data_IF_144994811909
#
_entry.id   IF_144994811909
#
_cell.length_a   1.000
_cell.length_b   1.000
_cell.length_c   1.000
_cell.angle_alpha   90.00
_cell.angle_beta   90.00
_cell.angle_gamma   90.00
#
_symmetry.space_group_name_H-M   'P 1'
#
loop_
_entity.id
_entity.type
_entity.pdbx_description
1 polymer ?
#
# COMPACT_ATOMS: atom_id res chain seq x y z
N UNK A 1 10.44 5.42 13.14
CA UNK A 1 11.75 4.29 13.85
C UNK A 1 12.53 4.96 13.11
N UNK A 2 14.13 5.42 14.09
CA UNK A 2 15.42 5.63 13.89
C UNK A 2 15.62 5.23 13.79
N UNK A 3 16.34 4.26 14.13
CA UNK A 3 17.31 2.93 14.27
C UNK A 3 16.68 1.61 14.51
N UNK A 4 16.90 0.65 13.48
CA UNK A 4 17.15 -1.12 13.89
C UNK A 4 18.34 -1.79 14.19
N UNK A 5 19.01 -2.48 15.10
CA UNK A 5 19.82 -3.12 15.61
C UNK A 5 19.85 -4.63 15.95
N UNK A 6 20.05 -5.36 16.11
CA UNK A 6 20.42 -6.49 16.10
C UNK A 6 22.09 -6.82 17.10
N UNK A 7 21.66 -6.99 18.47
CA UNK A 7 23.06 -6.83 19.08
C UNK A 7 23.34 -8.04 20.44
N UNK A 8 23.63 -9.15 20.23
CA UNK A 8 23.86 -10.37 20.31
C UNK A 8 22.93 -11.06 20.01
N UNK A 9 21.99 -11.87 21.03
CA UNK A 9 20.28 -12.12 20.83
C UNK A 9 19.22 -11.06 21.04
N UNK A 10 19.41 -9.63 20.76
CA UNK A 10 18.55 -8.76 21.08
C UNK A 10 18.47 -7.89 19.89
N UNK A 11 17.43 -8.02 19.28
CA UNK A 11 16.61 -6.84 18.42
C UNK A 11 16.27 -6.07 18.78
N UNK A 12 16.65 -4.58 18.65
CA UNK A 12 15.82 -3.56 18.99
C UNK A 12 15.57 -2.39 18.18
N UNK A 13 14.78 -1.49 18.40
CA UNK A 13 14.55 -0.64 17.96
C UNK A 13 14.44 1.01 18.84
N UNK A 14 14.89 1.53 17.91
CA UNK A 14 15.23 3.17 18.42
C UNK A 14 14.50 3.99 18.49
N UNK A 15 13.01 4.41 18.64
CA UNK A 15 11.68 4.74 18.40
C UNK A 15 12.06 6.39 19.20
N UNK A 16 10.94 7.14 18.46
CA UNK A 16 11.11 8.69 18.85
C UNK A 16 9.35 8.95 19.38
N UNK A 17 9.29 9.59 20.52
CA UNK A 17 7.64 9.88 20.85
C UNK A 17 7.65 11.51 20.40
N UNK A 18 6.11 11.50 19.24
CA UNK A 18 6.58 12.69 18.71
C UNK A 18 6.12 13.88 19.72
N UNK A 19 6.19 13.79 20.57
CA UNK A 19 5.42 15.03 22.13
C UNK A 19 6.64 15.67 22.54
N UNK A 20 7.88 14.56 22.01
CA UNK A 20 9.11 14.98 22.52
C UNK A 20 9.51 14.92 24.32
N UNK A 21 10.58 16.13 24.72
CA UNK A 21 11.17 15.46 26.27
C UNK A 21 10.40 16.48 27.25
N UNK A 22 8.94 16.99 27.15
CA UNK A 22 8.04 17.37 27.49
C UNK A 22 6.78 16.52 28.05
N UNK A 23 6.73 15.21 27.23
CA UNK A 23 5.71 14.45 27.50
C UNK A 23 5.87 13.50 28.94
N UNK A 24 5.00 14.23 29.63
CA UNK A 24 4.86 13.09 31.26
C UNK A 24 5.19 11.78 31.35
N UNK A 25 5.21 10.59 29.53
CA UNK A 25 5.27 10.01 29.97
C UNK A 25 6.18 8.99 28.77
N UNK A 26 7.57 8.65 29.61
CA UNK A 26 8.55 7.70 28.31
C UNK A 26 8.29 6.21 28.66
N UNK A 27 8.78 5.40 27.78
CA UNK A 27 8.80 4.22 27.64
C UNK A 27 10.32 3.70 29.08
N UNK A 28 9.38 3.03 30.08
CA UNK A 28 9.80 2.28 31.23
C UNK A 28 9.79 1.10 31.30
N UNK A 29 9.88 -0.27 30.16
CA UNK A 29 10.16 -1.37 30.32
C UNK A 29 11.55 -1.53 29.59
N UNK A 30 11.79 -2.60 29.51
CA UNK A 30 12.96 -3.25 29.06
C UNK A 30 13.72 -2.19 27.71
N UNK A 31 14.98 -1.95 27.98
CA UNK A 31 15.63 -1.04 27.16
C UNK A 31 15.46 0.27 27.28
N UNK A 32 14.86 1.03 28.55
CA UNK A 32 14.18 2.28 29.16
C UNK A 32 15.63 3.20 29.34
N UNK A 33 15.47 3.89 29.92
CA UNK A 33 16.63 4.69 30.27
C UNK A 33 16.79 4.81 31.68
N UNK A 34 16.09 3.66 31.96
CA UNK A 34 16.16 3.26 33.78
C UNK A 34 16.39 1.44 33.53
N UNK A 35 16.35 1.23 32.68
CA UNK A 35 16.28 -0.44 32.42
C UNK A 35 17.52 -0.64 32.94
N UNK A 36 18.03 -2.16 33.59
CA UNK A 36 18.94 -2.45 34.45
C UNK A 36 19.49 -3.38 33.33
N UNK A 37 19.16 -3.78 32.31
CA UNK A 37 19.22 -4.72 30.67
C UNK A 37 20.77 -3.84 30.42
N UNK A 38 20.89 -2.43 30.51
CA UNK A 38 22.29 -1.68 29.79
C UNK A 38 23.40 -2.56 30.71
N UNK A 39 24.29 -2.61 29.76
CA UNK A 39 25.54 -2.16 29.85
C UNK A 39 26.72 -0.99 29.33
N UNK A 40 27.63 -0.86 29.66
CA UNK A 40 28.31 0.24 29.41
C UNK A 40 29.08 0.24 28.10
N UNK A 41 29.11 -1.11 27.84
CA UNK A 41 29.40 -2.17 26.34
C UNK A 41 28.50 -1.26 25.61
N UNK A 42 27.02 -1.82 26.03
CA UNK A 42 25.84 -1.94 25.04
C UNK A 42 25.43 -0.67 24.79
N UNK A 43 25.48 0.22 25.62
CA UNK A 43 24.94 1.88 25.36
C UNK A 43 26.18 2.62 24.74
N UNK A 44 28.06 2.48 23.89
CA UNK A 44 28.36 2.84 23.54
C UNK A 44 28.49 2.45 22.18
N UNK A 45 27.70 0.97 21.75
CA UNK A 45 27.58 -0.20 20.82
C UNK A 45 26.06 0.24 19.94
N UNK A 46 25.45 0.66 20.61
CA UNK A 46 24.36 1.26 20.26
C UNK A 46 23.60 2.86 20.31
N UNK A 47 25.32 3.48 20.50
CA UNK A 47 25.34 5.18 20.29
C UNK A 47 24.14 5.81 21.30
N UNK A 48 24.11 5.26 22.67
CA UNK A 48 23.38 5.94 23.75
C UNK A 48 24.05 7.22 24.12
N UNK A 49 25.47 6.46 24.43
CA UNK A 49 26.58 7.36 24.95
C UNK A 49 27.66 7.33 24.17
N UNK A 50 28.54 7.84 24.28
CA UNK A 50 29.91 8.26 23.13
C UNK A 50 30.76 7.75 24.51
N UNK A 51 32.07 7.53 23.47
CA UNK A 51 33.29 7.36 24.66
C UNK A 51 33.52 7.91 26.30
N UNK A 52 32.87 9.11 25.71
CA UNK A 52 33.43 10.01 27.21
C UNK A 52 32.00 9.96 28.13
N UNK A 53 30.89 9.18 27.94
CA UNK A 53 29.76 9.23 28.72
C UNK A 53 28.80 9.97 28.53
N UNK A 54 28.48 10.49 27.72
CA UNK A 54 27.83 11.60 27.07
C UNK A 54 26.77 11.16 26.17
N UNK A 55 25.53 11.21 26.96
CA UNK A 55 24.13 10.57 25.95
C UNK A 55 24.10 11.53 24.23
N UNK A 56 24.13 10.51 23.37
CA UNK A 56 23.79 11.45 22.04
C UNK A 56 22.79 11.58 21.75
N UNK A 57 21.46 11.62 22.64
CA UNK A 57 20.52 12.10 22.34
C UNK A 57 19.34 11.96 23.02
N UNK A 58 18.34 13.07 23.23
CA UNK A 58 17.12 12.86 24.41
C UNK A 58 16.81 11.96 24.82
N UNK A 59 17.23 11.44 25.85
CA UNK A 59 16.59 10.14 26.32
C UNK A 59 14.74 10.38 27.04
N UNK A 60 14.72 11.14 26.95
CA UNK A 60 13.28 11.75 27.37
C UNK A 60 12.12 11.92 26.24
N UNK A 61 12.52 11.46 25.21
CA UNK A 61 12.29 11.62 23.73
C UNK A 61 12.45 10.69 22.73
N UNK A 62 13.69 9.98 23.18
CA UNK A 62 14.27 8.88 21.72
C UNK A 62 14.36 7.47 22.87
N UNK A 63 13.95 6.24 22.72
CA UNK A 63 14.44 4.94 23.73
C UNK A 63 14.34 4.17 22.70
N UNK A 64 15.05 3.03 23.37
CA UNK A 64 15.01 1.64 22.67
C UNK A 64 14.13 0.99 23.14
N UNK A 65 13.63 0.11 22.23
CA UNK A 65 12.71 -0.90 22.76
C UNK A 65 12.77 -2.27 21.88
N UNK A 66 12.62 -3.94 22.77
CA UNK A 66 13.05 -5.10 22.01
C UNK A 66 11.31 -5.33 21.13
N UNK A 67 12.17 -6.00 19.93
CA UNK A 67 11.37 -5.86 18.87
C UNK A 67 9.75 -6.77 19.38
N UNK A 68 9.84 -7.55 20.32
CA UNK A 68 8.64 -8.34 21.41
C UNK A 68 7.50 -7.11 21.47
N UNK A 69 8.16 -5.99 22.34
CA UNK A 69 7.23 -5.01 22.87
C UNK A 69 6.76 -4.56 21.60
N UNK A 70 7.44 -3.93 20.72
CA UNK A 70 7.11 -3.47 19.45
C UNK A 70 6.08 -4.10 18.64
N UNK A 71 6.12 -5.42 18.72
CA UNK A 71 4.81 -6.42 18.54
C UNK A 71 3.24 -5.94 19.24
N UNK A 72 4.10 -5.92 20.71
CA UNK A 72 2.87 -6.20 21.58
C UNK A 72 2.24 -4.95 21.69
N UNK A 73 2.96 -3.55 21.68
CA UNK A 73 2.50 -2.36 22.09
C UNK A 73 2.09 -1.11 20.87
N UNK A 74 2.68 -1.47 19.87
CA UNK A 74 2.14 -1.11 18.47
C UNK A 74 0.88 -1.89 17.32
N UNK A 75 0.13 -0.93 16.72
CA UNK A 75 -1.10 -1.81 16.48
C UNK A 75 -0.51 -1.98 14.44
N UNK A 76 0.42 -0.60 14.13
CA UNK A 76 1.02 -0.90 12.76
C UNK A 76 2.41 -0.20 12.71
N UNK A 77 3.04 -0.08 11.29
CA UNK A 77 4.23 0.22 11.55
C UNK A 77 3.90 0.54 9.84
N UNK A 78 4.11 2.04 9.60
CA UNK A 78 4.23 2.14 8.00
C UNK A 78 5.73 2.61 7.70
N UNK A 79 5.57 2.03 6.19
CA UNK A 79 7.21 2.27 5.79
C UNK A 79 7.34 2.96 4.58
N UNK A 80 7.72 4.44 4.76
CA UNK A 80 8.00 4.52 3.71
C UNK A 80 9.23 5.06 2.75
N UNK A 81 9.25 3.93 1.44
CA UNK A 81 10.84 3.74 1.02
C UNK A 81 10.87 5.02 0.15
N UNK A 82 11.87 6.17 0.48
CA UNK A 82 12.63 7.23 -0.59
C UNK A 82 14.05 6.07 -0.97
N UNK A 83 13.98 6.54 -1.90
CA UNK A 83 15.59 5.96 -2.93
C UNK A 83 15.75 7.02 -3.44
N UNK A 84 16.63 7.57 -2.93
CA UNK A 84 17.39 8.99 -3.43
C UNK A 84 17.81 9.15 -4.78
N UNK A 85 18.20 7.57 -5.36
CA UNK A 85 18.69 7.28 -6.88
C UNK A 85 17.37 7.00 -7.27
N UNK A 86 16.44 7.47 -6.97
CA UNK A 86 15.37 6.87 -8.21
C UNK A 86 15.63 7.68 -9.34
N UNK A 87 15.76 7.56 -10.53
CA UNK A 87 15.74 8.75 -11.39
C UNK A 87 14.05 8.66 -11.98
N UNK A 88 14.12 10.35 -12.17
CA UNK A 88 12.45 10.73 -12.19
C UNK A 88 11.49 10.44 -12.81
N UNK A 89 12.11 9.62 -14.26
CA UNK A 89 11.39 8.67 -14.61
C UNK A 89 10.98 6.64 -13.89
N UNK A 90 11.53 6.36 -12.84
CA UNK A 90 10.90 5.25 -12.21
C UNK A 90 9.85 5.98 -11.21
N UNK A 91 9.39 6.77 -11.11
CA UNK A 91 7.56 7.44 -10.64
C UNK A 91 6.97 7.48 -11.79
N UNK A 92 5.48 7.04 -11.99
CA UNK A 92 4.75 7.07 -12.52
C UNK A 92 3.89 7.68 -11.88
N UNK A 93 2.75 8.95 -12.25
CA UNK A 93 1.66 9.47 -11.75
C UNK A 93 0.54 9.50 -12.90
N UNK A 94 -0.77 8.72 -12.84
CA UNK A 94 -1.75 8.75 -13.56
C UNK A 94 -2.41 9.22 -13.03
N UNK A 95 -3.52 10.20 -13.61
CA UNK A 95 -4.97 10.68 -13.34
C UNK A 95 -5.58 9.63 -14.39
N UNK A 96 -7.05 8.88 -13.41
CA UNK A 96 -7.84 7.54 -13.52
C UNK A 96 -9.19 8.06 -13.65
N UNK A 97 -9.59 8.38 -14.23
CA UNK A 97 -11.27 8.10 -14.18
C UNK A 97 -11.60 6.72 -12.96
N UNK A 98 -12.28 7.29 -12.44
CA UNK A 98 -12.92 5.78 -11.15
C UNK A 98 -14.52 5.60 -11.64
N UNK A 99 -14.71 4.19 -11.86
CA UNK A 99 -15.75 3.94 -11.85
C UNK A 99 -17.02 4.48 -11.24
N UNK A 100 -17.92 4.87 -12.34
CA UNK A 100 -19.36 5.66 -12.07
C UNK A 100 -20.34 5.35 -13.03
N UNK A 101 -21.61 5.71 -12.88
CA UNK A 101 -23.11 5.76 -13.46
C UNK A 101 -22.85 5.64 -14.88
N UNK A 102 -21.81 6.59 -14.93
CA UNK A 102 -21.53 7.31 -16.57
C UNK A 102 -20.44 6.71 -17.39
N UNK A 103 -19.74 5.87 -16.97
CA UNK A 103 -18.40 5.15 -17.42
C UNK A 103 -18.28 3.69 -16.49
N UNK A 104 -17.39 2.99 -16.97
CA UNK A 104 -16.73 2.00 -16.21
C UNK A 104 -15.22 2.47 -15.57
N UNK A 105 -14.76 3.39 -15.65
CA UNK A 105 -13.86 3.88 -15.25
C UNK A 105 -12.41 4.08 -16.26
N UNK A 106 -11.19 4.63 -15.56
CA UNK A 106 -10.14 4.49 -16.31
C UNK A 106 -9.02 3.14 -16.19
N UNK A 107 -8.17 2.94 -17.29
CA UNK A 107 -7.05 2.22 -16.59
C UNK A 107 -5.99 2.22 -17.64
N UNK A 108 -4.31 1.93 -17.75
CA UNK A 108 -3.67 2.46 -18.47
C UNK A 108 -2.38 0.88 -18.40
N UNK A 109 -1.88 1.01 -19.11
CA UNK A 109 -0.41 0.24 -19.14
C UNK A 109 0.93 0.85 -18.46
N UNK A 110 1.48 -0.58 -18.05
CA UNK A 110 2.89 -0.78 -17.80
C UNK A 110 3.59 -1.59 -18.57
N UNK A 111 4.93 -1.57 -18.90
CA UNK A 111 6.18 -2.34 -19.25
C UNK A 111 7.11 -2.64 -18.54
N UNK A 112 7.34 -3.57 -17.97
CA UNK A 112 8.55 -3.71 -17.15
C UNK A 112 9.83 -3.79 -17.64
N UNK A 113 10.98 -2.93 -17.07
CA UNK A 113 11.96 -2.82 -18.20
C UNK A 113 12.65 -4.03 -18.93
N UNK A 114 13.36 -4.21 -19.89
CA UNK A 114 13.90 -5.35 -20.29
C UNK A 114 14.86 -6.40 -19.67
N UNK A 115 16.05 -5.87 -19.09
CA UNK A 115 16.96 -6.34 -18.59
C UNK A 115 16.78 -6.72 -16.98
N UNK A 116 15.85 -6.78 -16.31
CA UNK A 116 15.74 -7.08 -14.59
C UNK A 116 14.54 -6.77 -14.62
N UNK A 117 13.76 -7.79 -13.39
CA UNK A 117 12.63 -7.53 -12.80
C UNK A 117 12.58 -6.15 -11.84
N UNK A 118 11.68 -5.62 -12.10
CA UNK A 118 11.20 -4.00 -11.34
C UNK A 118 10.18 -4.68 -10.14
N UNK A 119 11.09 -4.34 -8.42
CA UNK A 119 10.42 -4.43 -7.44
C UNK A 119 9.76 -3.18 -7.44
N UNK A 120 8.04 -3.03 -7.43
CA UNK A 120 6.94 -1.67 -7.54
C UNK A 120 6.67 -1.62 -6.56
N UNK A 121 5.86 -0.74 -5.86
CA UNK A 121 4.42 0.23 -4.97
C UNK A 121 4.27 0.31 -5.53
N UNK A 122 2.81 0.08 -6.22
CA UNK A 122 1.72 1.03 -6.91
C UNK A 122 0.44 1.46 -5.54
N UNK A 123 0.65 2.93 -5.76
CA UNK A 123 -0.63 3.42 -4.41
C UNK A 123 -1.63 3.99 -5.52
N UNK A 124 -3.28 3.77 -5.04
CA UNK A 124 -4.07 4.83 -6.13
C UNK A 124 -4.39 5.52 -5.03
N UNK A 125 -4.74 6.61 -5.27
CA UNK A 125 -4.87 8.00 -4.22
C UNK A 125 -5.98 8.28 -4.66
N UNK A 126 -7.26 8.49 -4.30
CA UNK A 126 -8.59 9.27 -4.42
C UNK A 126 -8.64 10.96 -4.25
N UNK A 127 -8.61 11.63 -5.00
CA UNK A 127 -8.20 13.21 -5.18
C UNK A 127 -9.41 13.75 -3.81
N UNK A 128 -9.39 14.74 -3.39
CA UNK A 128 -10.07 15.43 -2.74
C UNK A 128 -10.81 15.60 -3.23
N UNK A 129 -12.31 15.80 -2.63
CA UNK A 129 -13.20 17.00 -3.40
C UNK A 129 -13.27 18.35 -1.75
N UNK A 130 -12.42 19.17 -2.10
CA UNK A 130 -11.97 20.44 -1.38
C UNK A 130 -13.14 21.11 -1.16
N UNK A 131 -14.47 21.04 -2.03
CA UNK A 131 -16.08 22.16 -1.48
C UNK A 131 -16.78 20.54 -0.58
N UNK A 132 -16.83 19.70 -0.86
CA UNK A 132 -17.65 18.44 -0.28
C UNK A 132 -16.96 18.45 0.96
N UNK A 133 -15.34 18.69 1.54
CA UNK A 133 -15.04 18.04 2.37
C UNK A 133 -14.86 19.36 3.46
N UNK A 134 -14.91 20.45 2.99
CA UNK A 134 -15.43 21.89 3.41
C UNK A 134 -16.56 21.55 4.43
N UNK A 135 -17.42 21.37 3.45
CA UNK A 135 -18.59 21.47 4.18
C UNK A 135 -19.05 20.10 5.10
N UNK A 136 -18.55 18.97 4.86
CA UNK A 136 -18.91 17.35 5.72
C UNK A 136 -17.72 17.31 6.58
N UNK A 137 -16.86 17.28 5.95
CA UNK A 137 -15.30 16.80 6.85
C UNK A 137 -15.09 15.46 5.54
N UNK A 138 -13.85 15.28 5.52
CA UNK A 138 -12.76 14.66 4.68
C UNK A 138 -13.02 13.08 4.81
N UNK A 139 -13.56 12.33 5.26
CA UNK A 139 -13.55 11.27 5.77
C UNK A 139 -14.98 10.69 5.29
N UNK A 140 -16.62 11.82 5.26
CA UNK A 140 -17.67 11.40 5.16
C UNK A 140 -17.61 12.06 3.44
N UNK A 141 -16.41 12.10 2.64
CA UNK A 141 -16.70 11.58 1.29
C UNK A 141 -15.57 10.97 0.83
N UNK A 142 -15.11 10.14 1.40
CA UNK A 142 -14.39 9.19 1.02
C UNK A 142 -15.37 8.20 0.32
N UNK A 143 -14.75 7.48 -0.42
CA UNK A 143 -15.20 6.13 -1.62
C UNK A 143 -14.60 5.28 -1.16
N UNK A 144 -14.87 4.16 -1.68
CA UNK A 144 -14.23 2.56 -1.82
C UNK A 144 -13.03 2.75 -2.54
N UNK A 145 -11.61 2.34 -2.44
CA UNK A 145 -10.85 2.31 -3.95
C UNK A 145 -10.14 1.30 -3.31
N UNK A 146 -9.71 0.75 -4.41
CA UNK A 146 -8.95 -0.45 -4.98
C UNK A 146 -8.19 -0.94 -5.94
N UNK A 147 -7.03 -1.56 -6.31
CA UNK A 147 -6.47 -1.97 -7.23
C UNK A 147 -6.53 -3.67 -7.91
N UNK A 148 -6.66 -3.46 -9.21
CA UNK A 148 -5.94 -4.97 -9.54
C UNK A 148 -5.16 -4.32 -10.47
N UNK A 149 -3.61 -5.37 -11.04
CA UNK A 149 -2.96 -5.54 -11.92
C UNK A 149 -2.61 -6.53 -12.27
N UNK A 150 -2.69 -7.36 -13.97
CA UNK A 150 -3.32 -8.11 -14.62
C UNK A 150 -1.75 -8.01 -15.70
N UNK A 151 -1.10 -8.73 -15.65
CA UNK A 151 -0.19 -9.51 -16.77
C UNK A 151 -1.21 -9.51 -17.97
N UNK A 152 -0.46 -8.91 -18.87
CA UNK A 152 -1.25 -9.34 -20.03
C UNK A 152 0.00 -9.58 -21.28
N UNK A 153 -0.89 -10.12 -22.37
CA UNK A 153 0.23 -10.54 -23.78
C UNK A 153 -0.21 -9.02 -24.82
N UNK A 154 1.33 -8.51 -24.79
CA UNK A 154 0.95 -7.19 -25.50
C UNK A 154 0.50 -7.05 -26.26
N UNK A 155 0.51 -8.12 -27.33
CA UNK A 155 0.06 -8.22 -28.71
C UNK A 155 -1.59 -8.34 -28.86
N UNK A 156 -2.20 -8.91 -28.10
CA UNK A 156 -3.54 -9.54 -28.24
C UNK A 156 -3.98 -8.35 -27.28
N UNK A 157 -3.27 -8.08 -26.14
CA UNK A 157 -3.96 -7.87 -25.05
C UNK A 157 -5.09 -8.60 -24.29
N UNK A 158 -4.28 -9.96 -24.00
CA UNK A 158 -5.22 -11.04 -23.62
C UNK A 158 -5.26 -10.83 -22.28
N UNK A 159 -5.76 -11.19 -21.21
CA UNK A 159 -5.04 -11.59 -19.82
C UNK A 159 -4.46 -12.76 -19.44
N UNK A 160 -3.52 -12.73 -18.78
CA UNK A 160 -2.42 -14.14 -18.48
C UNK A 160 -2.31 -14.46 -17.68
N UNK A 161 -2.94 -13.59 -16.24
CA UNK A 161 -2.75 -13.46 -14.26
C UNK A 161 -2.91 -12.10 -13.99
N UNK A 162 -3.35 -12.48 -12.72
CA UNK A 162 -3.65 -11.04 -11.67
C UNK A 162 -2.28 -11.21 -11.36
N UNK A 163 -1.63 -10.65 -11.62
CA UNK A 163 -0.13 -10.39 -10.83
C UNK A 163 -0.03 -9.62 -9.22
N UNK A 164 -1.34 -8.93 -9.11
CA UNK A 164 -1.33 -7.67 -7.75
C UNK A 164 -2.60 -7.56 -7.62
N UNK A 165 -3.09 -6.97 -6.05
CA UNK A 165 -4.09 -6.52 -5.62
C UNK A 165 -3.82 -5.58 -4.81
N UNK A 166 -4.28 -4.08 -4.92
CA UNK A 166 -4.92 -3.44 -3.23
C UNK A 166 -6.24 -4.10 -2.64
N UNK A 167 -6.10 -4.24 -1.59
CA UNK A 167 -7.33 -5.00 -0.66
C UNK A 167 -8.02 -3.36 -1.15
N UNK A 168 -9.16 -3.36 -1.54
CA UNK A 168 -10.62 -2.88 -1.34
C UNK A 168 -10.60 -1.60 0.35
N UNK A 169 -10.48 -0.72 0.28
CA UNK A 169 -10.82 0.02 1.78
C UNK A 169 -12.20 1.38 1.36
N UNK A 170 -12.39 2.00 2.13
CA UNK A 170 -12.64 3.67 2.22
C UNK A 170 -11.69 4.39 3.12
N UNK A 171 -10.63 4.26 2.29
CA UNK A 171 -9.39 5.11 2.95
C UNK A 171 -8.96 6.32 1.84
N UNK A 172 -8.12 7.42 2.45
CA UNK A 172 -7.60 8.08 1.07
C UNK A 172 -6.49 7.85 0.04
N UNK A 173 -6.14 6.35 0.52
CA UNK A 173 -5.15 5.96 -0.73
C UNK A 173 -5.17 4.14 0.06
N UNK A 174 -5.15 3.15 -1.17
CA UNK A 174 -4.59 1.96 -1.16
C UNK A 174 -3.52 0.97 -1.67
N UNK A 175 -2.75 0.46 -1.41
CA UNK A 175 -1.23 0.14 -2.06
C UNK A 175 -1.10 -1.43 -2.10
N UNK A 176 -0.17 -1.26 -3.28
CA UNK A 176 0.11 -3.34 -3.19
C UNK A 176 1.23 -3.03 -3.74
N UNK A 177 2.35 -3.67 -3.21
CA UNK A 177 3.94 -4.12 -3.71
C UNK A 177 3.64 -5.25 -4.37
N UNK A 178 4.28 -5.36 -5.65
CA UNK A 178 4.98 -6.89 -6.15
C UNK A 178 6.09 -6.29 -6.98
N UNK A 179 6.34 -7.36 -7.68
CA UNK A 179 7.68 -7.45 -8.74
C UNK A 179 6.93 -7.57 -10.23
N UNK A 180 7.57 -6.25 -11.34
CA UNK A 180 6.78 -6.35 -12.58
C UNK A 180 8.17 -7.55 -13.07
N UNK A 181 7.94 -8.44 -14.08
CA UNK A 181 9.01 -9.75 -14.60
C UNK A 181 9.48 -8.90 -15.78
N UNK A 182 10.59 -9.01 -16.06
CA UNK A 182 11.09 -8.30 -17.29
C UNK A 182 10.88 -8.43 -18.51
N UNK A 183 10.39 -6.95 -19.01
CA UNK A 183 9.92 -7.18 -20.49
C UNK A 183 8.62 -7.57 -20.78
N UNK A 184 7.89 -7.67 -19.53
CA UNK A 184 6.26 -7.94 -19.61
C UNK A 184 5.49 -6.87 -19.29
N UNK A 185 4.16 -6.77 -19.79
CA UNK A 185 3.15 -5.60 -19.69
C UNK A 185 1.87 -6.18 -18.89
N UNK A 186 1.76 -5.30 -18.17
CA UNK A 186 0.98 -5.21 -17.04
C UNK A 186 -0.43 -3.87 -17.20
N UNK A 187 -1.54 -4.30 -16.96
CA UNK A 187 -2.83 -3.40 -17.17
C UNK A 187 -2.95 -2.52 -15.12
N UNK A 188 -2.51 -1.96 -15.01
CA UNK A 188 -2.86 -1.29 -14.04
C UNK A 188 -4.33 -0.47 -13.90
N UNK A 189 -5.37 -1.41 -12.81
CA UNK A 189 -7.13 -1.08 -13.15
C UNK A 189 -7.64 -0.78 -12.00
N UNK A 190 -7.54 0.65 -11.64
CA UNK A 190 -8.14 1.31 -10.42
C UNK A 190 -9.75 0.75 -9.98
N UNK A 191 -10.22 0.20 -8.86
CA UNK A 191 -11.41 -0.15 -8.77
C UNK A 191 -12.27 0.94 -8.00
N UNK A 192 -13.26 1.22 -7.89
CA UNK A 192 -14.42 1.84 -7.09
C UNK A 192 -15.71 0.95 -7.19
N UNK A 193 -16.62 0.09 -5.72
CA UNK A 193 -17.67 -0.53 -6.36
C UNK A 193 -18.97 0.69 -5.92
N UNK A 194 -18.57 0.70 -4.52
CA UNK A 194 -19.96 2.01 -3.72
C UNK A 194 -19.83 3.14 -4.86
N UNK A 195 -18.55 3.68 -5.20
CA UNK A 195 -18.68 4.99 -6.54
C UNK A 195 -19.33 4.53 -7.68
N UNK A 196 -19.50 3.18 -7.90
CA UNK A 196 -20.09 2.87 -9.55
C UNK A 196 -21.26 3.16 -9.98
N UNK A 197 -22.56 3.30 -8.59
CA UNK A 197 -23.54 4.09 -8.15
C UNK A 197 -23.54 5.15 -8.28
N UNK A 198 -23.09 5.96 -8.20
CA UNK A 198 -22.58 7.44 -7.92
C UNK A 198 -22.48 8.13 -9.48
N UNK A 199 -23.81 9.03 -9.44
CA UNK A 199 -23.80 10.41 -10.70
C UNK A 199 -22.52 10.92 -11.17
N UNK A 200 -21.50 11.84 -9.52
CA UNK A 200 -20.57 12.45 -10.00
C UNK A 200 -19.21 11.64 -10.13
N UNK A 201 -18.60 12.01 -11.36
CA UNK A 201 -17.37 11.46 -11.72
C UNK A 201 -15.97 11.51 -10.25
N UNK A 202 -15.60 10.89 -10.03
CA UNK A 202 -14.35 11.02 -9.10
C UNK A 202 -13.05 10.75 -9.81
N UNK A 203 -12.17 11.33 -9.68
CA UNK A 203 -10.23 10.79 -10.14
C UNK A 203 -9.90 10.39 -9.21
N UNK A 204 -8.44 9.00 -9.23
CA UNK A 204 -7.93 8.62 -8.54
C UNK A 204 -6.50 9.38 -8.95
N UNK A 205 -5.29 9.30 -8.12
CA UNK A 205 -3.89 9.46 -9.13
C UNK A 205 -3.45 8.15 -8.54
N UNK A 206 -2.96 7.43 -9.34
CA UNK A 206 -2.55 6.37 -9.71
C UNK A 206 -0.82 6.32 -10.02
N UNK A 207 -0.32 6.10 -8.58
CA UNK A 207 1.33 6.51 -8.21
C UNK A 207 2.11 5.19 -8.17
N UNK A 208 3.06 4.92 -8.96
CA UNK A 208 4.37 3.22 -9.07
C UNK A 208 5.49 3.48 -8.43
N UNK A 209 6.22 4.06 -7.76
CA UNK A 209 7.40 3.74 -7.17
C UNK A 209 7.93 2.72 -7.45
N UNK A 210 8.86 2.50 -8.71
CA UNK A 210 9.72 1.33 -9.40
C UNK A 210 11.12 1.30 -9.33
N UNK A 211 11.07 0.05 -8.91
CA UNK A 211 12.61 0.09 -8.34
C UNK A 211 13.97 0.72 -9.61
N UNK A 212 13.37 0.32 -10.78
CA UNK A 212 14.30 0.53 -11.98
C UNK A 212 12.82 1.50 -13.01
N UNK A 213 13.40 2.39 -14.19
CA UNK A 213 12.05 2.94 -14.61
C UNK A 213 11.85 2.01 -15.81
N UNK A 214 10.43 2.45 -15.97
CA UNK A 214 9.38 1.68 -16.75
C UNK A 214 9.70 1.75 -18.46
N UNK A 215 9.69 0.46 -18.71
CA UNK A 215 10.64 0.75 -20.39
C UNK A 215 8.87 1.81 -21.38
N UNK A 216 7.90 1.22 -20.73
CA UNK A 216 6.69 2.04 -21.14
C UNK A 216 5.81 2.27 -20.19
N UNK A 217 4.55 3.46 -20.65
CA UNK A 217 3.69 3.60 -19.92
C UNK A 217 2.74 4.36 -20.78
N UNK A 218 1.64 3.48 -20.83
CA UNK A 218 0.48 4.17 -21.84
C UNK A 218 -0.49 5.24 -21.36
N UNK A 219 -1.36 6.28 -21.98
CA UNK A 219 -2.00 6.81 -21.16
C UNK A 219 -3.47 6.56 -20.52
N UNK A 220 -3.69 6.76 -19.49
CA UNK A 220 -5.29 6.34 -18.89
C UNK A 220 -6.29 6.72 -20.46
N UNK A 221 -6.89 5.32 -20.38
CA UNK A 221 -8.39 5.02 -20.92
C UNK A 221 -9.45 4.53 -20.81
N UNK A 222 -10.62 4.50 -21.38
CA UNK A 222 -11.96 4.04 -20.32
C UNK A 222 -11.39 2.51 -20.91
N UNK A 223 -12.02 1.71 -19.78
CA UNK A 223 -12.41 0.45 -19.92
C UNK A 223 -13.59 0.70 -20.79
N UNK A 224 -13.24 -1.11 -21.10
CA UNK A 224 -14.04 -1.97 -21.93
C UNK A 224 -15.34 -2.74 -21.15
N UNK A 225 -16.12 -3.22 -21.27
CA UNK A 225 -17.34 -3.86 -20.48
C UNK A 225 -16.48 -5.38 -19.61
N UNK A 226 -15.69 -5.70 -20.93
CA UNK A 226 -14.67 -7.20 -20.28
C UNK A 226 -14.17 -6.95 -19.37
N UNK A 227 -12.85 -5.08 -19.78
CA UNK A 227 -12.12 -5.49 -18.75
C UNK A 227 -12.51 -5.10 -17.46
N UNK A 228 -13.45 -4.15 -17.50
CA UNK A 228 -14.29 -3.89 -16.22
C UNK A 228 -14.60 -5.20 -15.51
N UNK A 229 -15.31 -5.94 -16.27
CA UNK A 229 -15.75 -7.49 -15.31
C UNK A 229 -14.80 -8.33 -15.51
N UNK A 230 -13.29 -8.29 -16.08
CA UNK A 230 -12.88 -9.16 -15.63
C UNK A 230 -11.48 -8.98 -14.33
N UNK A 231 -11.64 -7.54 -14.31
CA UNK A 231 -11.16 -7.20 -13.24
C UNK A 231 -12.01 -6.83 -11.64
N UNK A 232 -12.83 -6.84 -12.03
CA UNK A 232 -13.99 -7.51 -10.96
C UNK A 232 -13.46 -8.80 -10.25
N UNK A 233 -13.69 -9.75 -11.44
CA UNK A 233 -13.92 -11.40 -11.56
C UNK A 233 -12.60 -11.64 -10.32
N UNK A 234 -11.20 -11.04 -10.94
CA UNK A 234 -9.98 -11.49 -10.66
C UNK A 234 -9.95 -10.75 -9.10
N UNK A 235 -10.52 -10.07 -8.96
CA UNK A 235 -10.43 -9.11 -7.44
C UNK A 235 -11.33 -10.18 -6.62
N UNK A 236 -12.23 -10.22 -6.56
CA UNK A 236 -13.13 -11.72 -6.42
C UNK A 236 -12.50 -13.06 -5.70
N UNK A 237 -11.90 -13.14 -7.28
CA UNK A 237 -11.30 -14.50 -6.83
C UNK A 237 -10.10 -14.24 -5.79
N UNK A 238 -9.34 -13.31 -5.87
CA UNK A 238 -8.34 -13.50 -4.45
C UNK A 238 -8.35 -12.88 -3.43
N UNK A 239 -10.19 -11.84 -3.19
CA UNK A 239 -10.58 -11.35 -1.79
C UNK A 239 -11.78 -12.06 -1.74
N UNK A 240 -12.55 -12.98 -2.25
CA UNK A 240 -13.54 -13.52 -2.05
C UNK A 240 -13.76 -14.60 -1.62
N UNK A 241 -14.79 -15.27 -0.97
CA UNK A 241 -14.59 -16.92 -0.70
C UNK A 241 -15.77 -17.55 -1.74
N UNK A 242 -14.71 -18.49 -2.42
CA UNK A 242 -14.91 -19.60 -3.11
C UNK A 242 -16.46 -20.13 -2.80
N UNK A 243 -17.62 -20.22 -3.00
CA UNK A 243 -18.92 -21.43 -3.03
C UNK A 243 -19.37 -22.31 -4.22
N UNK A 244 -19.54 -23.17 -3.86
CA UNK A 244 -20.22 -24.32 -5.46
C UNK A 244 -21.25 -23.87 -4.98
N UNK A 245 -22.25 -23.87 -6.11
CA UNK A 245 -23.92 -23.63 -5.99
C UNK A 245 -24.48 -25.02 -6.49
N UNK A 246 -25.41 -24.92 -6.35
CA UNK A 246 -26.54 -25.71 -7.09
C UNK A 246 -26.85 -25.44 -8.58
N UNK A 247 -27.10 -26.10 -9.31
CA UNK A 247 -26.61 -27.02 -9.97
C UNK A 247 -24.80 -27.00 -9.88
N UNK A 248 -24.33 -28.50 -9.72
CA UNK A 248 -22.58 -28.14 -9.51
C UNK A 248 -21.72 -27.99 -10.95
N UNK A 249 -21.10 -27.61 -11.11
CA UNK A 249 -20.26 -26.60 -11.78
C UNK A 249 -20.37 -24.96 -11.75
N UNK A 250 -21.13 -24.74 -11.02
CA UNK A 250 -21.14 -23.33 -10.70
C UNK A 250 -20.27 -23.07 -9.60
N UNK A 251 -19.23 -22.51 -9.98
CA UNK A 251 -18.41 -21.73 -8.97
C UNK A 251 -18.61 -19.89 -8.42
N UNK A 252 -19.35 -19.86 -7.19
CA UNK A 252 -19.61 -18.13 -7.27
C UNK A 252 -18.21 -17.77 -5.81
N UNK A 253 -17.67 -16.67 -6.02
CA UNK A 253 -16.77 -16.01 -5.34
C UNK A 253 -17.97 -14.67 -4.75
N UNK A 254 -18.21 -14.46 -3.74
CA UNK A 254 -18.83 -13.42 -3.08
C UNK A 254 -17.69 -12.76 -1.90
N UNK A 255 -17.37 -11.43 -2.62
CA UNK A 255 -16.61 -10.65 -1.36
C UNK A 255 -17.69 -9.74 -0.55
N UNK A 256 -17.94 -9.73 0.79
CA UNK A 256 -18.48 -8.92 1.07
C UNK A 256 -17.57 -7.91 2.58
N UNK A 257 -17.51 -6.61 2.17
CA UNK A 257 -17.38 -6.01 3.18
C UNK A 257 -17.86 -4.19 3.44
N UNK A 258 -17.28 -3.37 4.09
CA UNK A 258 -18.11 -2.60 4.42
C UNK A 258 -17.98 -1.31 3.51
N UNK A 259 -18.02 -1.73 2.43
CA UNK A 259 -18.28 -1.08 1.35
C UNK A 259 -19.40 -1.75 -0.26
N UNK A 260 -19.29 -2.80 0.37
CA UNK A 260 -20.46 -3.50 -0.63
C UNK A 260 -20.43 -5.36 -0.61
N UNK A 261 -21.26 -5.78 -1.53
CA UNK A 261 -20.82 -7.19 -1.78
C UNK A 261 -20.88 -7.15 -3.52
N UNK A 262 -19.89 -7.85 -4.04
CA UNK A 262 -19.14 -8.22 -4.83
C UNK A 262 -20.07 -9.93 -5.31
N UNK A 263 -20.52 -10.11 -6.57
CA UNK A 263 -20.72 -11.77 -6.62
C UNK A 263 -20.24 -11.90 -7.67
N UNK A 264 -19.31 -12.95 -8.14
CA UNK A 264 -18.98 -13.48 -9.00
C UNK A 264 -19.16 -14.76 -9.71
N UNK A 265 -19.35 -15.14 -10.55
CA UNK A 265 -19.97 -16.39 -11.00
C UNK A 265 -19.39 -16.82 -12.14
N UNK A 266 -18.43 -18.26 -12.33
CA UNK A 266 -17.89 -18.69 -13.58
C UNK A 266 -18.99 -20.48 -13.31
N UNK A 267 -18.56 -21.09 -14.82
CA UNK A 267 -18.68 -22.13 -14.51
C UNK A 267 -18.31 -22.87 -15.81
#
# INVERSE_FOLDING_TARGET
VMDVREVGENRLLLLRNPWGAQSPRSWNGAWSRVSDKWTDELKRELGVVNSAGVSMYDTNSMFWMAWEDVVEYFASLEICRVHEDYPSDAIVRQRCWLPAVTGLGEMFTVTAPDDEDASVDITVYQESNKTRESAVGMASTLVDIGLVVVRIDPSSGEPLECAGTAKKDIMPEVNTELFLKRGETYRIVPLSFSHSMELGHRKSTVAIHSSHALKSVSPPRRMTSVESGLATFLYATVHGKKREVSPPGIAVYICQDSSGTIVCAEN
#
